data_IF_283734717000
#
_entry.id   IF_283734717000
#
_cell.length_a   1.000
_cell.length_b   1.000
_cell.length_c   1.000
_cell.angle_alpha   90.00
_cell.angle_beta   90.00
_cell.angle_gamma   90.00
#
_symmetry.space_group_name_H-M   'P 1'
#
loop_
_entity.id
_entity.type
_entity.pdbx_description
1 polymer ?
#
# COMPACT_ATOMS: atom_id res chain seq x y z
N UNK A 1 48.96 27.66 16.58
CA UNK A 1 47.63 27.07 15.55
C UNK A 1 47.61 25.95 15.85
N UNK A 2 46.14 25.83 16.44
CA UNK A 2 45.56 24.42 17.11
C UNK A 2 44.43 23.99 15.98
N UNK A 3 44.59 22.93 15.37
CA UNK A 3 43.79 22.15 14.67
C UNK A 3 42.60 21.92 15.00
N UNK A 4 41.35 22.37 15.28
CA UNK A 4 40.29 21.82 15.60
C UNK A 4 39.79 20.97 14.50
N UNK A 5 40.15 19.31 14.98
CA UNK A 5 39.87 17.95 14.41
C UNK A 5 37.82 18.18 14.59
N UNK A 6 37.56 18.36 13.47
CA UNK A 6 35.91 18.32 13.57
C UNK A 6 35.32 16.79 13.67
N UNK A 7 35.27 16.22 14.68
CA UNK A 7 34.83 14.75 15.03
C UNK A 7 33.77 14.43 13.85
N UNK A 8 34.02 13.41 12.97
CA UNK A 8 32.98 13.64 12.04
C UNK A 8 31.79 12.70 12.64
N UNK A 9 30.59 13.08 12.54
CA UNK A 9 29.56 12.68 13.12
C UNK A 9 29.32 10.65 13.03
N UNK A 10 28.86 10.63 14.75
CA UNK A 10 28.74 8.74 14.22
C UNK A 10 27.98 8.41 13.36
N UNK A 11 28.41 7.43 12.18
CA UNK A 11 27.67 6.68 11.56
C UNK A 11 26.07 6.31 11.70
N UNK A 12 25.73 5.93 12.79
CA UNK A 12 25.03 5.45 13.14
C UNK A 12 23.69 6.78 13.44
N UNK A 13 23.84 7.81 13.64
CA UNK A 13 22.89 9.01 13.54
C UNK A 13 22.70 8.91 12.11
N UNK A 14 23.35 8.80 11.20
CA UNK A 14 22.81 9.04 9.64
C UNK A 14 22.26 8.07 8.94
N UNK A 15 22.91 6.45 9.62
CA UNK A 15 21.86 5.18 9.26
C UNK A 15 19.94 5.51 10.19
N UNK A 16 20.22 5.79 11.16
CA UNK A 16 19.15 6.02 12.23
C UNK A 16 18.25 7.01 11.21
N UNK A 17 18.20 7.99 10.81
CA UNK A 17 17.77 9.01 10.48
C UNK A 17 17.00 8.48 9.07
N UNK A 18 17.85 8.01 8.33
CA UNK A 18 17.25 7.26 6.74
C UNK A 18 16.15 5.72 6.83
N UNK A 19 16.54 5.51 8.36
CA UNK A 19 15.80 4.55 8.74
C UNK A 19 14.26 4.91 9.49
N UNK A 20 13.81 6.32 9.96
CA UNK A 20 12.69 6.44 10.31
C UNK A 20 11.36 6.50 9.38
N UNK A 21 12.18 6.64 8.40
CA UNK A 21 10.65 7.04 7.15
C UNK A 21 10.24 5.24 6.71
N UNK A 22 11.01 4.44 6.37
CA UNK A 22 11.12 3.10 5.76
C UNK A 22 10.47 2.60 7.05
N UNK A 23 11.08 2.31 8.39
CA UNK A 23 10.37 1.66 9.43
C UNK A 23 9.05 2.28 9.49
N UNK A 24 8.63 3.65 9.53
CA UNK A 24 7.17 4.55 10.17
C UNK A 24 5.84 3.82 8.61
N UNK A 25 6.90 3.91 7.97
CA UNK A 25 5.42 3.93 6.68
C UNK A 25 5.45 1.99 6.48
N UNK A 26 6.52 1.10 6.60
CA UNK A 26 6.13 -0.10 6.52
C UNK A 26 5.86 -1.14 7.80
N UNK A 27 6.19 -0.39 9.04
CA UNK A 27 5.22 -0.48 10.93
C UNK A 27 4.08 -0.14 10.53
N UNK A 28 3.49 1.03 9.72
CA UNK A 28 2.31 1.76 10.18
C UNK A 28 1.15 0.54 9.15
N UNK A 29 1.85 0.15 7.39
CA UNK A 29 1.38 -0.87 6.74
C UNK A 29 1.21 -1.87 7.66
N UNK A 30 2.33 -2.53 8.39
CA UNK A 30 2.01 -4.10 9.43
C UNK A 30 1.12 -4.04 9.95
N UNK A 31 1.13 -2.89 10.78
CA UNK A 31 0.18 -2.50 11.67
C UNK A 31 -1.44 -2.18 10.94
N UNK A 32 -1.71 -1.84 10.42
CA UNK A 32 -3.00 -1.63 9.57
C UNK A 32 -3.71 -2.92 9.29
N UNK A 33 -2.46 -3.56 8.41
CA UNK A 33 -2.80 -5.09 7.94
C UNK A 33 -3.13 -6.22 9.07
N UNK A 34 -2.28 -5.64 10.14
CA UNK A 34 -2.60 -6.86 11.48
C UNK A 34 -3.84 -6.10 12.51
N UNK A 35 -4.52 -5.44 12.00
CA UNK A 35 -5.82 -4.44 12.65
C UNK A 35 -7.04 -5.26 11.50
N UNK A 36 -6.53 -5.07 10.16
CA UNK A 36 -7.50 -5.89 9.28
C UNK A 36 -7.49 -7.31 9.46
N UNK A 37 -6.34 -8.42 10.17
CA UNK A 37 -6.49 -9.33 10.14
C UNK A 37 -7.34 -9.77 11.87
N UNK A 38 -7.29 -8.91 12.51
CA UNK A 38 -7.63 -9.24 13.77
C UNK A 38 -9.03 -8.82 14.12
N UNK A 39 -9.61 -7.70 13.01
CA UNK A 39 -10.76 -7.24 13.36
C UNK A 39 -11.70 -7.10 11.69
N UNK A 40 -12.40 -8.21 11.12
CA UNK A 40 -13.10 -8.60 10.51
C UNK A 40 -13.97 -7.28 9.58
N UNK A 41 -13.35 -7.01 8.53
CA UNK A 41 -14.26 -5.78 7.39
C UNK A 41 -15.38 -6.54 6.92
N UNK A 42 -15.43 -7.52 6.75
CA UNK A 42 -16.67 -8.21 6.02
C UNK A 42 -17.98 -8.10 7.51
N UNK A 43 -18.21 -7.73 8.44
CA UNK A 43 -18.65 -7.52 9.41
C UNK A 43 -19.32 -6.37 9.37
N UNK A 44 -20.75 -6.13 9.09
CA UNK A 44 -21.25 -4.63 9.07
C UNK A 44 -20.68 -3.62 10.07
N UNK A 45 -20.40 -2.20 9.86
CA UNK A 45 -19.97 -1.57 11.03
C UNK A 45 -18.58 -1.44 11.61
N UNK A 46 -17.84 -2.89 11.87
CA UNK A 46 -16.44 -2.44 12.29
C UNK A 46 -15.84 -1.72 11.98
N UNK A 47 -15.62 -1.20 11.28
CA UNK A 47 -14.92 -0.40 10.44
C UNK A 47 -15.90 1.20 10.38
N UNK A 48 -16.74 1.35 11.21
CA UNK A 48 -17.74 2.47 10.93
C UNK A 48 -18.54 2.05 9.40
N UNK A 49 -19.26 3.00 9.32
CA UNK A 49 -20.22 2.99 7.80
C UNK A 49 -19.92 3.00 6.96
N UNK A 50 -19.44 2.54 5.64
CA UNK A 50 -19.25 2.80 4.58
C UNK A 50 -20.22 3.53 3.89
N UNK A 51 -20.05 5.11 3.54
CA UNK A 51 -21.13 5.63 2.93
C UNK A 51 -21.31 5.49 1.26
N UNK A 52 -20.31 5.10 0.77
CA UNK A 52 -20.17 4.44 -0.49
C UNK A 52 -21.43 3.04 -0.46
N UNK A 53 -21.71 2.42 0.37
CA UNK A 53 -22.58 1.05 0.48
C UNK A 53 -23.76 1.56 0.66
N UNK A 54 -23.51 2.78 1.73
CA UNK A 54 -25.12 2.99 2.21
C UNK A 54 -25.94 4.09 0.78
N UNK A 55 -24.90 4.68 -0.21
CA UNK A 55 -25.11 4.92 -1.29
C UNK A 55 -25.40 4.59 -2.65
N UNK A 56 -25.50 2.85 -2.49
CA UNK A 56 -25.97 1.45 -3.14
C UNK A 56 -24.65 1.47 -4.24
N UNK A 57 -23.49 1.86 -3.95
CA UNK A 57 -22.46 1.54 -4.64
C UNK A 57 -20.81 1.06 -3.74
N UNK A 58 -20.45 0.52 -4.95
CA UNK A 58 -19.23 -0.41 -4.20
C UNK A 58 -17.81 0.05 -4.43
N UNK A 59 -17.32 1.27 -3.70
CA UNK A 59 -16.00 1.70 -4.17
C UNK A 59 -14.86 0.64 -3.45
N UNK A 60 -13.84 1.03 -4.45
CA UNK A 60 -12.44 0.17 -4.22
C UNK A 60 -11.78 0.36 -2.67
N UNK A 61 -12.36 1.26 -1.92
CA UNK A 61 -11.82 1.55 -0.74
C UNK A 61 -11.96 0.79 -0.06
N UNK A 62 -13.43 -0.06 0.66
CA UNK A 62 -13.93 -0.74 1.42
C UNK A 62 -13.69 -2.07 1.28
N UNK A 63 -13.51 -2.04 -0.28
CA UNK A 63 -13.34 -3.88 -0.88
C UNK A 63 -12.05 -4.16 -1.02
N UNK A 64 -11.07 -3.09 -0.69
CA UNK A 64 -9.99 -3.03 -0.27
C UNK A 64 -9.38 -3.83 1.14
N UNK A 65 -10.42 -3.10 1.91
CA UNK A 65 -9.99 -3.64 3.52
C UNK A 65 -10.20 -5.16 3.58
N UNK A 66 -11.34 -5.56 3.11
CA UNK A 66 -12.01 -7.03 2.57
C UNK A 66 -10.72 -7.73 2.27
N UNK A 67 -10.08 -7.09 1.12
CA UNK A 67 -9.20 -8.06 0.40
C UNK A 67 -8.05 -8.03 1.04
N UNK A 68 -6.99 -7.07 1.81
CA UNK A 68 -6.23 -7.25 2.92
C UNK A 68 -6.71 -8.17 3.87
N UNK A 69 -7.82 -8.54 4.67
CA UNK A 69 -7.77 -9.20 5.53
C UNK A 69 -8.33 -10.87 4.78
N UNK A 70 -8.53 -10.78 3.58
CA UNK A 70 -8.40 -11.97 3.10
C UNK A 70 -7.44 -12.45 2.30
N UNK A 71 -6.60 -11.73 2.15
CA UNK A 71 -4.92 -12.01 1.87
C UNK A 71 -4.06 -12.76 3.25
N UNK A 72 -4.42 -11.83 4.26
CA UNK A 72 -3.61 -12.07 5.14
C UNK A 72 -4.46 -13.69 6.08
N UNK A 73 -5.24 -14.06 5.38
CA UNK A 73 -5.82 -15.74 5.71
C UNK A 73 -5.52 -16.68 4.33
N UNK A 74 -4.79 -16.19 3.54
CA UNK A 74 -4.40 -17.08 2.18
C UNK A 74 -5.67 -16.77 1.46
N UNK A 75 -6.20 -16.40 1.26
CA UNK A 75 -7.86 -16.43 0.90
C UNK A 75 -7.80 -15.55 -0.74
N UNK A 76 -6.64 -15.89 -1.58
CA UNK A 76 -6.73 -15.20 -2.60
C UNK A 76 -7.50 -14.74 -3.65
N UNK A 77 -9.01 -15.76 -3.67
CA UNK A 77 -9.86 -15.41 -5.06
C UNK A 77 -10.70 -14.72 -4.41
N UNK A 78 -11.01 -15.04 -2.91
CA UNK A 78 -12.09 -13.91 -2.14
C UNK A 78 -11.37 -12.50 -2.29
N UNK A 79 -9.97 -12.19 -1.58
CA UNK A 79 -9.19 -11.02 -1.81
C UNK A 79 -9.39 -10.34 -3.52
N UNK A 80 -9.29 -11.15 -4.64
CA UNK A 80 -9.67 -10.80 -5.76
C UNK A 80 -10.57 -9.99 -6.22
N UNK A 81 -12.09 -10.79 -5.49
CA UNK A 81 -13.47 -10.77 -5.54
C UNK A 81 -13.74 -9.12 -4.75
N UNK A 82 -13.07 -9.14 -3.95
CA UNK A 82 -12.96 -8.55 -3.05
C UNK A 82 -12.61 -6.75 -3.62
N UNK A 83 -10.65 -6.89 -4.53
CA UNK A 83 -10.39 -5.48 -4.74
C UNK A 83 -9.15 -6.67 -6.22
N UNK A 84 -9.24 -6.83 -6.93
CA UNK A 84 -8.53 -7.56 -7.98
C UNK A 84 -7.04 -6.47 -8.25
N UNK A 85 -7.54 -5.14 -8.16
CA UNK A 85 -6.29 -4.29 -8.52
C UNK A 85 -4.90 -4.46 -7.23
N UNK A 86 -6.07 -4.41 -5.95
CA UNK A 86 -4.98 -4.83 -4.49
C UNK A 86 -3.87 -5.97 -5.27
N UNK A 87 -4.81 -6.88 -5.35
CA UNK A 87 -4.26 -8.28 -5.13
C UNK A 87 -2.95 -8.38 -6.17
N UNK A 88 -3.67 -7.99 -7.88
CA UNK A 88 -2.12 -7.43 -8.63
C UNK A 88 -0.99 -6.49 -8.47
N UNK A 89 -1.17 -5.63 -7.49
CA UNK A 89 -0.27 -4.53 -7.44
C UNK A 89 0.52 -4.89 -5.70
N UNK A 90 -0.30 -5.78 -4.91
CA UNK A 90 0.65 -6.16 -4.24
C UNK A 90 2.12 -6.74 -3.80
N UNK A 91 2.39 -7.79 -4.91
CA UNK A 91 3.79 -7.94 -4.97
C UNK A 91 4.66 -7.09 -5.77
N UNK A 92 4.29 -5.41 -6.59
CA UNK A 92 5.06 -4.86 -6.81
C UNK A 92 5.22 -3.67 -5.60
N UNK A 93 4.23 -3.21 -4.53
CA UNK A 93 3.89 -2.88 -3.59
C UNK A 93 5.39 -3.76 -2.55
N UNK A 94 5.17 -4.85 -2.39
CA UNK A 94 6.16 -5.41 -1.38
C UNK A 94 7.36 -5.05 -1.83
N UNK A 95 7.93 -5.40 -3.05
CA UNK A 95 8.98 -5.18 -3.64
C UNK A 95 9.84 -3.71 -3.59
N UNK A 96 8.72 -2.84 -4.13
CA UNK A 96 9.57 -1.69 -3.85
C UNK A 96 9.88 -0.92 -2.28
N UNK A 97 8.60 -1.72 -1.15
CA UNK A 97 9.20 -1.11 0.11
C UNK A 97 10.24 -1.59 0.34
N UNK A 98 10.26 -2.86 0.29
CA UNK A 98 11.60 -3.88 0.72
C UNK A 98 12.82 -3.24 -0.02
N UNK A 99 12.56 -3.19 -1.65
CA UNK A 99 13.76 -2.16 -1.85
C UNK A 99 14.44 -0.70 -1.51
N UNK A 100 13.16 -0.20 -1.34
CA UNK A 100 13.52 1.04 -0.65
C UNK A 100 14.14 1.62 0.47
N UNK A 101 13.68 0.06 1.73
CA UNK A 101 14.06 -0.12 3.05
C UNK A 101 15.77 -0.78 2.71
N UNK A 102 15.78 -1.58 1.75
CA UNK A 102 17.28 -1.93 1.56
C UNK A 102 18.27 -0.91 1.20
N UNK A 103 17.73 -0.17 0.63
CA UNK A 103 18.69 1.26 -0.06
C UNK A 103 18.97 1.92 0.64
N UNK A 104 17.80 2.25 1.75
CA UNK A 104 17.85 3.58 3.16
C UNK A 104 18.72 2.73 4.11
N UNK A 105 19.28 1.44 4.08
CA UNK A 105 19.72 0.59 4.97
C UNK A 105 21.21 0.36 4.45
N UNK A 106 21.42 0.26 3.29
CA UNK A 106 22.44 0.40 2.84
C UNK A 106 23.52 1.43 2.16
N UNK A 107 22.37 2.75 2.71
CA UNK A 107 22.56 4.38 2.47
C UNK A 107 22.74 4.71 1.18
N UNK A 108 22.66 3.76 0.07
CA UNK A 108 22.05 4.62 -1.31
C UNK A 108 20.74 5.06 -1.58
N UNK A 109 21.79 6.43 -2.01
CA UNK A 109 20.92 7.12 -2.80
C UNK A 109 20.25 6.89 -3.97
N UNK A 110 18.96 6.69 -4.41
CA UNK A 110 18.08 6.53 -6.07
C UNK A 110 17.93 7.88 -6.40
N UNK A 111 19.00 8.17 -7.39
CA UNK A 111 17.92 9.28 -8.73
C UNK A 111 16.51 9.41 -8.36
N UNK A 112 15.86 10.47 -8.63
CA UNK A 112 14.29 10.41 -8.75
C UNK A 112 14.30 9.41 -10.34
N UNK A 113 12.85 9.06 -10.02
CA UNK A 113 12.50 8.44 -11.26
C UNK A 113 11.94 9.16 -11.95
N UNK A 114 12.76 8.93 -13.52
CA UNK A 114 11.93 9.78 -14.49
C UNK A 114 10.71 10.56 -14.61
N UNK A 115 10.18 11.96 -14.37
CA UNK A 115 8.55 12.45 -14.40
C UNK A 115 8.16 12.05 -15.25
N UNK A 116 8.45 11.37 -16.79
CA UNK A 116 7.48 10.75 -18.03
C UNK A 116 7.39 9.25 -17.43
N UNK A 117 8.05 8.51 -16.57
CA UNK A 117 7.91 7.49 -16.35
C UNK A 117 7.13 7.39 -15.25
N UNK A 118 6.89 8.37 -14.01
CA UNK A 118 6.12 8.70 -13.11
C UNK A 118 4.69 8.85 -13.28
N UNK A 119 4.85 9.55 -14.67
CA UNK A 119 3.41 10.55 -14.98
C UNK A 119 2.71 9.26 -15.61
N UNK A 120 3.37 7.95 -16.60
CA UNK A 120 2.76 7.12 -17.31
C UNK A 120 2.45 5.87 -16.19
N UNK A 121 3.09 6.05 -15.37
CA UNK A 121 2.86 4.74 -13.93
C UNK A 121 1.21 5.43 -13.55
N UNK A 122 1.39 6.38 -12.87
CA UNK A 122 0.53 7.31 -12.20
C UNK A 122 -1.10 7.43 -13.23
N UNK A 123 -0.76 7.75 -14.63
CA UNK A 123 -1.86 7.59 -15.63
C UNK A 123 -2.61 6.53 -15.72
N UNK A 124 -1.68 4.95 -16.05
CA UNK A 124 -2.23 3.20 -15.77
C UNK A 124 -2.58 3.61 -14.71
N UNK A 125 -2.18 3.56 -13.41
CA UNK A 125 -2.68 3.00 -12.03
C UNK A 125 -4.30 4.01 -11.84
N UNK A 126 -4.32 5.55 -12.30
CA UNK A 126 -5.43 6.05 -12.04
C UNK A 126 -6.27 5.57 -12.95
N UNK A 127 -6.16 5.09 -14.26
CA UNK A 127 -6.85 4.28 -15.51
C UNK A 127 -7.52 3.10 -15.24
N UNK A 128 -6.39 2.17 -14.09
CA UNK A 128 -6.71 0.85 -14.01
C UNK A 128 -8.02 1.01 -12.87
N UNK A 129 -7.84 1.85 -11.83
CA UNK A 129 -8.39 2.19 -10.73
C UNK A 129 -9.88 2.63 -11.43
N UNK A 130 -10.02 3.55 -12.24
CA UNK A 130 -11.13 3.89 -12.92
C UNK A 130 -11.90 2.66 -13.41
N UNK A 131 -11.44 2.32 -14.06
CA UNK A 131 -11.72 0.88 -14.93
C UNK A 131 -12.59 0.13 -14.23
N UNK A 132 -11.95 -0.61 -13.21
CA UNK A 132 -12.19 -1.48 -12.14
C UNK A 132 -13.34 -0.56 -11.41
N UNK A 133 -13.65 0.46 -10.90
CA UNK A 133 -14.70 1.11 -9.97
C UNK A 133 -15.90 1.00 -10.93
N UNK A 134 -15.51 1.22 -12.45
CA UNK A 134 -16.37 0.73 -13.32
C UNK A 134 -17.57 -0.50 -13.79
N UNK A 135 -16.77 -1.35 -13.67
CA UNK A 135 -16.48 -2.82 -14.17
C UNK A 135 -16.80 -3.35 -12.84
N UNK A 136 -16.86 -3.26 -11.58
CA UNK A 136 -17.16 -3.51 -10.05
C UNK A 136 -18.72 -3.37 -10.21
N UNK A 137 -19.42 -2.27 -10.82
CA UNK A 137 -21.12 -1.85 -10.80
C UNK A 137 -21.44 -2.01 -11.81
N UNK A 138 -21.27 -3.08 -12.63
CA UNK A 138 -21.89 -2.98 -13.87
C UNK A 138 -22.14 -4.99 -13.80
N UNK A 139 -23.20 -5.04 -14.32
CA UNK A 139 -23.68 -6.47 -14.32
C UNK A 139 -22.40 -7.94 -14.42
N UNK A 140 -21.83 -7.31 -15.83
CA UNK A 140 -20.76 -8.10 -16.42
C UNK A 140 -19.82 -8.39 -14.93
N UNK A 141 -19.38 -7.22 -14.15
CA UNK A 141 -18.19 -7.22 -13.22
C UNK A 141 -19.22 -7.66 -11.58
N UNK A 142 -20.16 -8.41 -11.79
CA UNK A 142 -20.77 -8.79 -10.16
C UNK A 142 -19.95 -9.52 -9.41
N UNK A 143 -19.36 -10.33 -9.90
CA UNK A 143 -18.30 -11.08 -9.13
C UNK A 143 -17.56 -10.09 -8.55
N UNK A 144 -16.73 -9.39 -8.87
CA UNK A 144 -15.65 -8.31 -8.44
C UNK A 144 -16.63 -7.51 -7.37
N UNK A 145 -18.17 -7.59 -6.67
CA UNK A 145 -18.94 -6.94 -5.78
C UNK A 145 -19.71 -8.00 -4.83
N UNK A 146 -18.45 -8.78 -4.33
CA UNK A 146 -19.39 -9.42 -2.91
C UNK A 146 -19.73 -8.48 -1.84
#
# INVERSE_FOLDING_TARGET
>A
MSQHLVEAPPQGTARGRRMLAPLATIGGLGLATIALHLRDPHESGSWGLCPSAALGFWCPGCGGLRGVNDLTDLRIVDAASSNLVLVLAMPVMIFLLGRWALDSWSGRVRGPMDHRVSAVLLTLSLTALAAFTVLRNLPAGSWLAP
#
